data_IF_407842774266
#
_entry.id   IF_407842774266
#
_cell.length_a   1.000
_cell.length_b   1.000
_cell.length_c   1.000
_cell.angle_alpha   90.00
_cell.angle_beta   90.00
_cell.angle_gamma   90.00
#
_symmetry.space_group_name_H-M   'P 1'
#
loop_
_entity.id
_entity.type
_entity.pdbx_description
1 polymer ?
#
# COMPACT_ATOMS: atom_id res chain seq x y z
N UNK A 1 10.95 -10.80 -0.66
CA UNK A 1 9.56 -10.39 -0.31
C UNK A 1 8.76 -8.81 -0.83
N UNK A 2 7.89 -8.47 -1.67
CA UNK A 2 7.98 -7.27 -1.69
C UNK A 2 6.60 -7.00 -0.73
N UNK A 3 7.59 -5.78 -0.10
CA UNK A 3 6.18 -5.67 1.79
C UNK A 3 5.72 -3.95 1.37
N UNK A 4 6.00 -3.55 -0.09
CA UNK A 4 5.41 -2.34 -0.59
C UNK A 4 4.05 -2.16 -0.64
N UNK A 5 2.97 -2.35 -0.14
CA UNK A 5 1.44 -2.64 -0.93
C UNK A 5 1.07 -1.65 -2.10
N UNK A 6 0.39 -2.44 -2.81
CA UNK A 6 0.30 -1.86 -4.25
C UNK A 6 -0.14 -0.59 -4.17
N UNK A 7 -1.19 -0.19 -3.65
CA UNK A 7 -1.62 0.69 -3.47
C UNK A 7 -1.02 2.47 -3.46
N UNK A 8 -0.87 3.32 -4.36
CA UNK A 8 -0.27 4.45 -5.05
C UNK A 8 0.05 5.51 -3.25
N UNK A 9 -0.55 5.31 -2.33
CA UNK A 9 0.20 6.55 -1.45
C UNK A 9 1.68 6.20 -0.67
N UNK A 10 2.67 5.98 -1.39
CA UNK A 10 3.72 5.96 -1.19
C UNK A 10 4.06 7.22 -0.87
N UNK A 11 4.12 7.41 0.85
CA UNK A 11 4.63 8.68 1.55
C UNK A 11 5.23 8.39 2.67
N UNK A 12 6.33 9.32 2.98
CA UNK A 12 7.63 9.28 3.73
C UNK A 12 6.75 8.70 4.99
N UNK A 13 5.45 9.36 5.12
CA UNK A 13 4.66 8.62 6.50
C UNK A 13 3.88 7.15 6.39
N UNK A 14 4.23 6.43 5.41
CA UNK A 14 3.54 5.69 5.07
C UNK A 14 4.00 4.17 5.89
N UNK A 15 3.37 3.80 7.21
CA UNK A 15 4.13 2.54 7.38
C UNK A 15 4.81 1.64 7.04
N UNK A 16 5.84 0.57 7.23
CA UNK A 16 6.86 -0.33 6.60
C UNK A 16 7.24 0.52 5.75
N UNK A 17 7.62 1.59 4.87
CA UNK A 17 8.19 2.26 3.92
C UNK A 17 9.76 2.24 4.36
N UNK A 18 10.26 2.18 3.01
CA UNK A 18 11.76 1.99 3.22
C UNK A 18 11.66 2.83 1.67
N UNK A 19 12.35 4.29 1.89
CA UNK A 19 12.83 5.25 0.61
C UNK A 19 14.23 5.19 0.32
N UNK A 20 14.97 4.94 -0.84
CA UNK A 20 15.98 5.02 -1.33
C UNK A 20 16.50 6.65 -2.49
N UNK A 21 17.16 7.19 -1.93
CA UNK A 21 17.08 8.77 -2.70
C UNK A 21 18.75 8.66 -2.91
N UNK A 22 18.78 8.60 -4.25
CA UNK A 22 20.47 9.11 -4.66
C UNK A 22 20.69 10.48 -4.47
N UNK A 23 21.59 10.72 -4.28
CA UNK A 23 22.33 12.48 -3.71
C UNK A 23 23.60 12.58 -4.55
N UNK A 24 24.35 11.95 -5.05
CA UNK A 24 25.44 11.80 -5.46
C UNK A 24 25.54 10.20 -6.57
N UNK A 25 26.43 10.40 -7.44
CA UNK A 25 27.05 9.14 -8.16
C UNK A 25 27.32 8.03 -6.82
N UNK A 26 28.47 8.38 -6.27
CA UNK A 26 27.91 7.03 -5.08
C UNK A 26 27.45 6.96 -3.62
N UNK A 27 26.48 8.01 -3.65
CA UNK A 27 25.76 7.97 -2.75
C UNK A 27 24.28 8.22 -1.89
N UNK A 28 23.38 7.24 -1.96
CA UNK A 28 22.33 6.95 -1.73
C UNK A 28 21.68 7.37 -0.54
N UNK A 29 21.12 8.06 0.19
CA UNK A 29 20.31 8.41 1.44
C UNK A 29 18.73 7.34 1.36
N UNK A 30 19.13 6.45 2.21
CA UNK A 30 18.43 5.43 2.71
C UNK A 30 17.54 5.94 3.86
N UNK A 31 15.86 5.53 3.79
CA UNK A 31 15.09 5.98 5.10
C UNK A 31 14.35 4.80 5.19
N UNK A 32 14.27 4.39 6.40
CA UNK A 32 13.33 3.10 7.14
C UNK A 32 12.37 3.66 8.07
N UNK A 33 11.34 3.47 7.95
CA UNK A 33 9.89 3.49 8.52
C UNK A 33 10.43 2.81 10.21
N UNK A 34 10.53 3.23 11.40
CA UNK A 34 10.39 2.65 12.42
C UNK A 34 9.53 1.40 12.54
N UNK A 35 8.67 0.97 11.97
CA UNK A 35 8.03 -0.19 12.43
C UNK A 35 9.18 -1.57 11.27
N UNK A 36 9.20 -0.84 10.02
CA UNK A 36 10.45 -1.62 9.73
C UNK A 36 11.59 -2.37 10.35
N UNK A 37 12.24 -1.33 10.90
CA UNK A 37 12.88 -1.57 12.02
C UNK A 37 12.81 -2.53 13.05
N UNK A 38 11.58 -2.40 13.92
CA UNK A 38 10.84 -3.32 14.55
C UNK A 38 11.08 -4.59 14.41
N UNK A 39 10.68 -5.40 12.57
CA UNK A 39 10.68 -6.44 11.83
C UNK A 39 12.06 -6.78 11.86
N UNK A 40 13.06 -5.73 12.06
CA UNK A 40 14.10 -6.71 12.13
C UNK A 40 14.64 -7.72 13.16
N UNK A 41 14.31 -6.98 13.58
CA UNK A 41 15.13 -8.05 15.30
C UNK A 41 14.00 -9.72 15.24
N UNK A 42 12.96 -9.68 14.10
CA UNK A 42 12.81 -11.16 14.23
C UNK A 42 13.58 -12.12 13.18
N UNK A 43 15.13 -11.34 12.19
CA UNK A 43 15.52 -11.93 11.63
C UNK A 43 17.26 -11.75 12.21
N UNK A 44 17.23 -11.20 13.14
CA UNK A 44 18.69 -10.81 13.59
C UNK A 44 19.42 -12.10 14.10
N UNK A 45 20.70 -12.42 13.59
CA UNK A 45 21.31 -13.34 13.72
C UNK A 45 20.72 -14.92 12.36
N UNK A 46 20.36 -14.39 11.96
CA UNK A 46 19.73 -15.41 10.61
C UNK A 46 20.70 -15.64 9.12
N UNK A 47 21.68 -14.04 9.15
CA UNK A 47 22.32 -14.13 8.59
C UNK A 47 23.76 -12.68 8.90
N UNK A 48 25.07 -12.69 8.83
CA UNK A 48 25.95 -11.59 9.19
C UNK A 48 25.86 -10.71 8.43
N UNK A 49 25.39 -10.64 7.16
CA UNK A 49 24.86 -9.63 6.06
C UNK A 49 24.07 -8.92 6.89
N UNK A 50 22.74 -9.36 6.96
CA UNK A 50 21.35 -9.10 7.74
C UNK A 50 21.66 -8.55 8.98
N UNK A 51 22.63 -8.75 9.75
CA UNK A 51 22.96 -8.45 11.29
C UNK A 51 24.15 -6.89 11.10
N UNK A 52 24.71 -6.87 9.91
CA UNK A 52 25.85 -5.80 9.58
C UNK A 52 24.70 -4.81 8.95
N UNK A 53 23.71 -4.92 8.21
CA UNK A 53 22.44 -3.68 7.71
C UNK A 53 21.93 -3.15 9.37
N UNK A 54 21.45 -4.19 10.02
CA UNK A 54 20.70 -4.21 11.10
C UNK A 54 21.41 -3.12 12.36
N UNK A 55 22.95 -3.83 11.97
CA UNK A 55 23.80 -2.77 13.07
C UNK A 55 23.91 -1.31 12.55
N UNK A 56 24.19 -1.07 11.26
CA UNK A 56 24.51 0.02 10.58
C UNK A 56 23.17 0.96 10.94
N UNK A 57 21.97 0.19 10.89
CA UNK A 57 21.02 1.04 10.78
C UNK A 57 20.45 1.40 11.99
N UNK A 58 20.59 0.72 13.39
CA UNK A 58 20.80 1.15 14.47
C UNK A 58 21.54 1.79 15.15
N UNK A 59 22.93 2.01 14.50
CA UNK A 59 23.74 3.30 14.96
C UNK A 59 23.85 4.51 14.08
N UNK A 60 23.14 4.14 12.81
CA UNK A 60 22.88 5.46 11.62
C UNK A 60 24.34 5.53 11.30
N UNK A 61 24.64 4.89 10.48
CA UNK A 61 25.96 4.67 10.07
C UNK A 61 25.41 4.50 8.89
N UNK A 62 26.74 4.40 7.52
CA UNK A 62 26.93 4.01 6.13
C UNK A 62 26.90 3.13 6.34
N UNK A 63 26.22 2.16 5.09
CA UNK A 63 26.68 0.99 4.56
C UNK A 63 27.10 1.09 3.08
N UNK A 64 28.12 0.02 2.95
CA UNK A 64 28.75 0.12 1.53
C UNK A 64 28.16 -1.24 0.83
N UNK A 65 27.25 -0.24 -0.23
CA UNK A 65 26.73 -0.92 -1.43
C UNK A 65 27.68 -2.13 -2.06
N UNK A 66 27.20 -3.08 -2.56
CA UNK A 66 28.15 -4.19 -3.47
C UNK A 66 27.62 -3.44 -5.02
N UNK A 67 28.03 -4.21 -6.14
CA UNK A 67 27.67 -3.93 -7.60
C UNK A 67 26.31 -4.32 -7.97
N UNK A 68 26.05 -5.41 -7.00
CA UNK A 68 24.77 -6.05 -7.28
C UNK A 68 23.46 -5.71 -6.52
N UNK A 69 24.05 -4.02 -5.64
CA UNK A 69 23.34 -3.64 -4.80
C UNK A 69 23.17 -2.17 -6.25
N UNK A 70 23.98 -1.81 -6.10
CA UNK A 70 24.05 -0.93 -7.19
C UNK A 70 23.23 -1.26 -8.22
N UNK A 71 23.24 -2.21 -9.16
CA UNK A 71 22.24 -2.13 -10.04
C UNK A 71 20.71 -2.59 -9.88
N UNK A 72 20.30 -3.01 -8.99
CA UNK A 72 19.40 -3.26 -8.34
C UNK A 72 18.52 -2.12 -8.06
N UNK A 73 19.33 -0.94 -7.45
CA UNK A 73 18.99 0.82 -7.31
C UNK A 73 18.53 1.06 -8.68
N UNK A 74 19.70 1.31 -9.66
CA UNK A 74 19.28 1.44 -10.81
C UNK A 74 18.40 1.02 -11.13
N UNK A 75 18.13 -0.68 -11.19
CA UNK A 75 16.95 -1.02 -12.13
C UNK A 75 15.81 -0.51 -11.39
N UNK A 76 15.75 -0.18 -9.98
CA UNK A 76 14.80 0.43 -9.79
C UNK A 76 13.99 1.31 -9.79
N UNK A 77 14.76 2.46 -10.24
CA UNK A 77 14.93 3.85 -10.94
C UNK A 77 14.45 3.84 -11.96
N UNK A 78 14.55 2.99 -13.11
CA UNK A 78 14.04 2.26 -14.80
C UNK A 78 12.71 1.96 -13.91
N UNK A 79 12.55 1.14 -13.26
CA UNK A 79 11.22 0.42 -12.91
C UNK A 79 10.15 1.51 -12.63
N UNK A 80 10.38 2.16 -11.44
CA UNK A 80 9.29 3.66 -10.80
C UNK A 80 9.72 4.71 -11.49
N UNK A 81 10.53 5.28 -12.21
CA UNK A 81 10.17 6.09 -13.02
C UNK A 81 9.10 6.11 -13.63
N UNK A 82 8.55 7.31 -13.58
CA UNK A 82 7.03 8.08 -14.64
C UNK A 82 7.82 8.51 -15.88
N UNK A 83 8.36 9.68 -15.23
CA UNK A 83 8.20 10.55 -16.77
C UNK A 83 10.08 10.69 -17.24
N UNK A 84 11.18 10.38 -16.34
CA UNK A 84 12.78 10.67 -16.89
C UNK A 84 13.32 9.85 -15.81
N UNK A 85 14.37 9.54 -16.68
CA UNK A 85 15.58 9.15 -15.43
C UNK A 85 16.87 9.99 -15.63
N UNK A 86 17.15 10.62 -14.65
CA UNK A 86 18.32 11.14 -14.36
C UNK A 86 19.43 10.49 -15.00
N UNK A 87 20.79 11.06 -15.12
CA UNK A 87 22.05 10.33 -14.95
C UNK A 87 23.03 11.58 -15.15
N UNK A 88 23.91 11.59 -14.30
CA UNK A 88 25.13 12.88 -14.16
C UNK A 88 25.85 12.45 -15.85
N UNK A 89 25.81 11.41 -16.41
CA UNK A 89 26.60 11.26 -17.60
C UNK A 89 26.07 10.97 -18.31
N UNK A 90 26.28 10.52 -19.85
CA UNK A 90 25.51 9.77 -20.97
C UNK A 90 25.81 8.26 -20.71
N UNK A 91 25.36 7.54 -19.73
CA UNK A 91 25.67 6.27 -19.78
C UNK A 91 24.27 5.51 -19.00
N UNK A 92 23.23 5.28 -20.52
CA UNK A 92 21.65 4.51 -20.29
C UNK A 92 22.00 3.15 -20.81
N UNK A 93 23.49 2.44 -20.88
CA UNK A 93 23.23 1.03 -21.39
C UNK A 93 22.82 0.38 -21.06
N UNK A 94 22.57 -0.17 -19.76
CA UNK A 94 22.13 -1.05 -19.16
C UNK A 94 20.64 -0.73 -19.11
N UNK A 95 20.10 0.72 -19.19
CA UNK A 95 18.63 0.91 -19.21
C UNK A 95 18.28 0.25 -20.66
N UNK A 96 18.72 0.50 -21.70
CA UNK A 96 18.49 -0.16 -22.67
C UNK A 96 18.49 -1.76 -22.39
N UNK A 97 19.17 -2.10 -22.55
CA UNK A 97 19.62 -3.22 -22.53
C UNK A 97 17.87 -3.99 -21.32
N UNK A 98 18.13 -3.36 -20.27
CA UNK A 98 16.84 -3.50 -19.50
C UNK A 98 15.43 -3.76 -20.29
N UNK A 99 15.44 -2.42 -20.97
CA UNK A 99 14.01 -2.63 -21.94
C UNK A 99 13.41 -3.34 -23.27
N UNK A 100 15.16 -3.69 -23.49
CA UNK A 100 14.91 -4.51 -24.96
C UNK A 100 14.71 -6.20 -24.22
N UNK A 101 14.87 -6.73 -23.31
CA UNK A 101 14.79 -7.72 -22.59
C UNK A 101 13.14 -7.35 -21.98
N UNK A 102 12.83 -6.41 -21.62
CA UNK A 102 11.34 -6.37 -20.97
C UNK A 102 11.18 -5.19 -21.50
N UNK A 103 10.07 -5.19 -22.45
CA UNK A 103 9.18 -4.88 -23.87
C UNK A 103 8.45 -4.13 -22.80
N UNK A 104 7.56 -4.17 -21.75
CA UNK A 104 6.09 -4.34 -21.23
C UNK A 104 6.60 -3.01 -20.44
N UNK A 105 8.16 -2.35 -19.94
CA UNK A 105 8.31 -1.08 -19.30
C UNK A 105 8.60 0.23 -20.20
N UNK A 106 8.35 -0.14 -21.38
CA UNK A 106 8.75 0.88 -22.63
C UNK A 106 7.56 1.61 -22.57
N UNK A 107 6.15 1.26 -22.59
CA UNK A 107 4.88 1.62 -22.02
C UNK A 107 5.07 2.91 -20.86
N UNK A 108 4.96 4.36 -21.36
CA UNK A 108 4.88 5.27 -20.39
C UNK A 108 3.18 4.97 -20.05
N UNK A 109 2.19 4.43 -18.58
CA UNK A 109 1.56 4.70 -18.13
C UNK A 109 1.73 6.12 -17.38
N UNK A 110 0.79 7.02 -17.92
CA UNK A 110 0.54 8.19 -17.14
C UNK A 110 -0.22 8.37 -15.68
N UNK A 111 -0.02 8.32 -14.88
CA UNK A 111 -0.57 8.45 -13.55
C UNK A 111 -1.52 9.24 -13.51
N UNK A 112 -1.37 10.57 -14.03
CA UNK A 112 -2.16 11.62 -14.42
C UNK A 112 -3.62 11.28 -15.45
N UNK A 113 -4.46 10.49 -14.50
CA UNK A 113 -5.84 10.46 -15.24
C UNK A 113 -7.10 11.15 -14.31
N UNK A 114 -7.70 11.50 -15.41
CA UNK A 114 -9.07 12.38 -14.60
C UNK A 114 -10.10 11.39 -14.08
N UNK A 115 -10.47 10.80 -13.40
CA UNK A 115 -11.27 10.11 -13.19
C UNK A 115 -10.68 8.66 -11.94
N UNK A 116 -11.93 7.39 -11.85
CA UNK A 116 -11.43 6.69 -10.92
C UNK A 116 -10.07 6.46 -11.56
N UNK A 117 -9.24 5.92 -10.74
CA UNK A 117 -7.18 5.28 -11.04
C UNK A 117 -7.57 3.61 -10.78
N UNK A 118 -7.78 2.59 -11.18
CA UNK A 118 -7.03 1.41 -11.70
C UNK A 118 -6.00 1.63 -10.73
N UNK A 119 -5.73 0.86 -10.05
CA UNK A 119 -4.62 0.82 -8.87
C UNK A 119 -4.02 -0.64 -9.11
N UNK A 120 -3.08 -0.58 -10.38
CA UNK A 120 -2.39 -1.29 -11.08
C UNK A 120 -1.78 -2.38 -9.98
N UNK A 121 -2.03 -3.75 -9.73
CA UNK A 121 -0.98 -4.37 -8.45
C UNK A 121 -1.90 -4.89 -7.37
N UNK A 122 -3.25 -4.29 -7.42
CA UNK A 122 -4.66 -4.80 -6.70
C UNK A 122 -4.95 -6.10 -7.16
N UNK A 123 -5.49 -6.80 -6.42
CA UNK A 123 -6.42 -8.30 -6.39
C UNK A 123 -7.30 -7.73 -7.25
N UNK A 124 -7.95 -9.04 -8.00
CA UNK A 124 -9.26 -8.54 -9.01
C UNK A 124 -10.12 -9.45 -7.85
N UNK A 125 -11.94 -8.58 -7.68
CA UNK A 125 -12.79 -8.93 -7.22
C UNK A 125 -13.01 -7.87 -5.77
N UNK A 126 -13.91 -7.95 -5.17
CA UNK A 126 -13.74 -7.25 -4.12
C UNK A 126 -13.12 -7.24 -2.76
N UNK A 127 -12.33 -6.38 -2.19
CA UNK A 127 -11.03 -5.97 -1.53
C UNK A 127 -11.21 -4.64 -0.32
N UNK A 128 -11.06 -5.23 0.88
CA UNK A 128 -11.20 -4.14 1.71
C UNK A 128 -9.52 -4.10 2.29
N UNK A 129 -8.74 -2.70 2.43
CA UNK A 129 -7.61 -2.59 2.67
C UNK A 129 -7.65 -1.32 3.84
N UNK A 130 -7.13 -2.15 5.03
CA UNK A 130 -7.48 -1.88 6.46
C UNK A 130 -6.17 -1.28 6.72
N UNK A 131 -5.76 0.25 7.55
CA UNK A 131 -4.83 0.62 7.96
C UNK A 131 -5.20 0.91 9.64
N UNK A 132 -4.07 0.23 10.30
CA UNK A 132 -3.56 0.85 11.62
C UNK A 132 -3.19 1.87 12.01
N UNK A 133 -2.36 2.27 13.30
CA UNK A 133 -1.25 2.74 13.16
C UNK A 133 0.02 2.19 13.08
N UNK A 134 0.28 0.70 13.39
CA UNK A 134 1.27 0.35 13.07
C UNK A 134 1.11 -0.79 11.88
N UNK A 135 0.07 -1.01 11.27
CA UNK A 135 0.74 -1.58 9.96
C UNK A 135 -0.81 -1.09 8.77
N UNK A 136 -0.36 -2.08 7.68
CA UNK A 136 -1.88 -1.97 6.94
C UNK A 136 -1.69 -3.38 6.03
N UNK A 137 -3.20 -4.31 5.97
CA UNK A 137 -3.29 -5.00 5.50
C UNK A 137 -4.75 -5.06 4.33
N UNK A 138 -4.57 -6.16 3.97
CA UNK A 138 -5.59 -6.56 2.78
C UNK A 138 -6.26 -8.05 3.02
N UNK A 139 -7.83 -8.05 3.23
CA UNK A 139 -8.57 -9.13 3.14
C UNK A 139 -9.33 -9.32 1.83
N UNK A 140 -9.30 -10.33 1.25
CA UNK A 140 -10.75 -10.93 0.16
C UNK A 140 -12.13 -10.27 1.33
N UNK A 141 -13.08 -10.17 0.19
CA UNK A 141 -14.28 -9.53 0.94
C UNK A 141 -15.55 -10.62 0.21
N UNK A 142 -16.08 -10.72 0.63
CA UNK A 142 -17.60 -11.57 -0.50
C UNK A 142 -19.37 -10.83 0.85
N UNK A 143 -19.91 -10.68 -0.29
CA UNK A 143 -21.62 -10.80 0.57
C UNK A 143 -21.47 -9.26 0.54
N UNK A 144 -20.84 -8.49 0.34
CA UNK A 144 -20.92 -6.95 0.29
C UNK A 144 -21.82 -6.16 0.31
N UNK A 145 -22.22 -5.38 1.35
CA UNK A 145 -23.16 -4.18 1.70
C UNK A 145 -22.48 -3.07 2.09
N UNK A 146 -22.88 -1.80 0.81
CA UNK A 146 -22.04 -0.59 0.93
C UNK A 146 -23.47 0.11 1.27
N UNK A 147 -23.33 0.39 2.15
CA UNK A 147 -24.79 1.85 2.92
C UNK A 147 -24.07 2.94 3.81
N UNK A 148 -24.67 3.42 4.56
CA UNK A 148 -24.24 3.89 5.50
C UNK A 148 -22.23 3.38 6.41
N UNK A 149 -22.73 2.90 6.77
CA UNK A 149 -21.84 1.00 6.82
C UNK A 149 -21.30 0.48 5.82
N UNK A 150 -20.29 -0.05 6.18
CA UNK A 150 -19.50 -1.65 4.67
C UNK A 150 -19.89 -2.88 5.91
N UNK A 151 -20.70 -3.31 5.50
CA UNK A 151 -20.77 -4.71 6.05
C UNK A 151 -20.52 -5.82 4.84
N UNK A 152 -19.60 -6.58 5.54
CA UNK A 152 -19.36 -8.08 4.36
C UNK A 152 -19.03 -9.15 4.99
N UNK A 153 -18.62 -10.04 4.42
CA UNK A 153 -17.87 -11.30 4.90
C UNK A 153 -16.83 -11.36 4.43
N UNK A 154 -15.73 -12.34 4.64
CA UNK A 154 -14.59 -12.60 4.95
C UNK A 154 -14.43 -14.40 4.89
N UNK A 155 -13.60 -15.03 3.74
CA UNK A 155 -13.06 -15.93 4.40
C UNK A 155 -11.33 -15.55 5.63
N UNK A 156 -11.09 -14.54 5.63
CA UNK A 156 -9.71 -14.58 6.22
C UNK A 156 -10.24 -13.94 7.20
N UNK A 157 -11.77 -14.18 7.85
CA UNK A 157 -11.88 -13.22 9.52
C UNK A 157 -10.77 -13.63 10.78
N UNK A 158 -10.18 -15.12 10.79
CA UNK A 158 -9.06 -15.33 11.81
C UNK A 158 -7.97 -14.14 11.43
N UNK A 159 -7.38 -13.98 10.17
CA UNK A 159 -6.53 -13.22 9.99
C UNK A 159 -6.72 -11.88 10.12
N UNK A 160 -7.64 -11.18 10.18
CA UNK A 160 -8.39 -9.79 9.96
C UNK A 160 -8.25 -9.41 11.24
N UNK A 161 -8.85 -10.56 12.96
CA UNK A 161 -8.96 -9.92 13.85
C UNK A 161 -7.19 -10.19 14.54
N UNK A 162 -6.85 -11.01 14.11
CA UNK A 162 -5.27 -11.70 14.45
C UNK A 162 -4.58 -10.04 13.84
N UNK A 163 -4.65 -9.44 12.64
CA UNK A 163 -3.82 -8.21 12.18
C UNK A 163 -4.59 -7.02 13.08
N UNK A 164 -5.58 -6.93 13.27
CA UNK A 164 -6.18 -6.04 14.34
C UNK A 164 -5.22 -5.91 15.39
N UNK A 165 -5.32 -6.90 16.20
CA UNK A 165 -4.23 -7.17 17.65
C UNK A 165 -5.04 -5.90 18.08
N UNK A 166 -6.64 -5.73 18.79
CA UNK A 166 -6.43 -4.50 19.11
C UNK A 166 -6.40 -3.27 18.87
N UNK A 167 -5.74 -2.86 17.96
CA UNK A 167 -5.24 -1.44 17.64
C UNK A 167 -6.96 -0.89 16.87
N UNK A 168 -6.75 0.01 17.06
CA UNK A 168 -7.75 0.98 16.38
C UNK A 168 -7.53 1.18 14.82
N UNK A 169 -8.47 1.43 13.61
CA UNK A 169 -8.64 1.13 12.18
C UNK A 169 -8.49 2.69 12.06
N UNK A 170 -7.38 3.44 11.70
CA UNK A 170 -7.36 4.70 11.02
C UNK A 170 -8.22 4.74 10.12
N UNK A 171 -8.12 3.85 9.24
CA UNK A 171 -9.03 4.05 7.93
C UNK A 171 -9.31 3.10 7.15
N UNK A 172 -10.17 2.58 6.09
CA UNK A 172 -10.72 1.66 5.34
C UNK A 172 -10.73 2.37 4.21
N UNK A 173 -10.00 0.99 3.01
CA UNK A 173 -10.44 1.35 1.33
C UNK A 173 -11.34 -0.03 1.36
N UNK A 174 -12.27 0.37 0.33
CA UNK A 174 -12.89 -0.74 -0.59
C UNK A 174 -12.39 -0.53 -1.63
N UNK A 175 -11.85 -1.46 -2.47
CA UNK A 175 -11.45 -1.80 -3.90
C UNK A 175 -12.45 -2.84 -4.56
N UNK A 176 -12.98 -2.41 -5.74
CA UNK A 176 -13.87 -3.33 -6.63
C UNK A 176 -12.88 -3.57 -7.93
N UNK A 177 -12.70 -4.77 -8.38
CA UNK A 177 -11.71 -4.90 -9.67
C UNK A 177 -10.45 -3.34 -9.80
N UNK A 178 -9.80 -3.49 -9.03
CA UNK A 178 -8.97 -2.40 -9.07
C UNK A 178 -9.23 -0.98 -8.49
N UNK A 179 -10.18 -1.04 -8.49
CA UNK A 179 -10.81 0.80 -8.68
C UNK A 179 -10.86 0.61 -7.13
N UNK A 180 -10.73 2.10 -6.68
CA UNK A 180 -11.05 2.87 -5.58
C UNK A 180 -12.93 3.12 -5.50
N UNK A 181 -13.40 2.36 -5.21
CA UNK A 181 -14.83 2.54 -5.10
C UNK A 181 -15.31 3.68 -3.60
N UNK A 182 -14.71 2.92 -2.42
CA UNK A 182 -14.75 3.45 -1.00
C UNK A 182 -13.43 3.98 -0.21
N UNK A 183 -13.55 5.23 0.49
CA UNK A 183 -12.39 5.24 1.36
C UNK A 183 -13.28 5.96 2.37
N UNK A 184 -12.88 5.53 3.76
CA UNK A 184 -13.69 5.81 5.57
C UNK A 184 -12.13 6.70 6.34
N UNK A 185 -12.79 7.35 6.95
CA UNK A 185 -11.80 7.38 7.98
C UNK A 185 -12.54 7.57 9.39
N UNK A 186 -11.82 7.47 10.72
CA UNK A 186 -12.07 7.70 11.82
C UNK A 186 -13.50 6.39 12.04
N UNK A 187 -12.74 5.18 11.90
CA UNK A 187 -13.60 4.24 11.96
C UNK A 187 -14.18 3.68 13.22
N UNK A 188 -15.63 3.03 13.17
CA UNK A 188 -15.46 2.21 14.26
C UNK A 188 -16.11 0.59 13.67
N UNK A 189 -16.01 -0.39 14.58
CA UNK A 189 -16.54 -1.56 14.26
C UNK A 189 -17.87 -1.29 14.31
N UNK A 190 -19.32 -2.01 14.00
CA UNK A 190 -20.39 -1.98 14.20
C UNK A 190 -20.68 -3.11 15.14
N UNK A 191 -20.19 -4.33 14.49
CA UNK A 191 -20.96 -5.64 14.95
C UNK A 191 -19.39 -6.74 13.65
N UNK A 192 -19.08 -7.27 14.95
CA UNK A 192 -18.45 -8.79 14.51
C UNK A 192 -19.25 -10.04 14.73
N UNK A 193 -19.72 -10.89 13.87
CA UNK A 193 -20.48 -11.84 13.94
C UNK A 193 -19.39 -13.05 13.73
N UNK A 194 -18.35 -14.02 14.51
CA UNK A 194 -17.27 -15.16 14.16
C UNK A 194 -17.95 -16.25 13.66
N UNK A 195 -19.96 -16.32 13.68
CA UNK A 195 -20.41 -17.79 12.70
C UNK A 195 -20.36 -17.53 11.55
N UNK A 196 -21.00 -16.32 11.19
CA UNK A 196 -21.02 -15.84 9.48
C UNK A 196 -20.26 -15.27 8.83
N UNK A 197 -19.05 -15.11 9.95
CA UNK A 197 -17.59 -14.21 9.40
C UNK A 197 -18.32 -12.78 8.86
N UNK A 198 -19.05 -12.39 9.53
CA UNK A 198 -19.61 -10.89 8.87
C UNK A 198 -19.20 -9.87 9.90
N UNK A 199 -18.28 -8.93 9.34
CA UNK A 199 -18.46 -7.64 9.90
C UNK A 199 -18.87 -6.33 9.29
N UNK A 200 -19.00 -5.41 9.81
CA UNK A 200 -19.92 -4.25 10.09
C UNK A 200 -18.88 -3.01 10.61
N UNK A 201 -18.71 -2.41 9.43
CA UNK A 201 -17.20 -1.11 9.92
C UNK A 201 -18.25 0.15 9.40
N UNK A 202 -18.21 0.69 10.01
CA UNK A 202 -19.10 2.30 9.82
C UNK A 202 -17.92 3.86 10.57
N UNK A 203 -18.39 5.06 10.20
CA UNK A 203 -17.99 6.19 10.89
C UNK A 203 -18.20 6.14 12.56
N UNK A 204 -16.98 6.98 13.64
CA UNK A 204 -17.43 6.86 14.54
C UNK A 204 -18.20 7.80 14.68
N UNK A 205 -18.11 8.83 14.14
CA UNK A 205 -19.09 9.99 14.30
C UNK A 205 -20.50 9.90 13.22
N UNK A 206 -21.55 9.37 14.08
CA UNK A 206 -23.25 9.21 13.76
C UNK A 206 -23.47 10.11 12.23
N UNK A 207 -22.89 11.56 12.52
CA UNK A 207 -23.31 12.32 11.62
C UNK A 207 -22.98 11.80 10.42
N UNK A 208 -21.81 11.51 10.33
CA UNK A 208 -21.48 11.36 8.84
C UNK A 208 -22.16 9.84 8.49
N UNK A 209 -22.34 8.83 8.84
CA UNK A 209 -23.32 7.88 8.46
C UNK A 209 -24.22 8.33 7.95
N UNK A 210 -25.09 9.17 8.90
CA UNK A 210 -26.34 9.88 8.74
C UNK A 210 -26.24 10.92 7.40
N UNK A 211 -25.06 11.27 6.60
CA UNK A 211 -24.76 12.34 5.76
C UNK A 211 -24.76 11.06 4.09
N UNK A 212 -24.00 9.90 4.67
CA UNK A 212 -23.88 9.31 3.41
C UNK A 212 -25.36 8.26 3.30
N UNK A 213 -26.40 8.10 4.08
CA UNK A 213 -28.18 7.48 3.86
C UNK A 213 -28.31 8.30 3.19
N UNK A 214 -28.31 9.79 3.64
CA UNK A 214 -29.06 10.97 2.90
C UNK A 214 -28.68 11.40 1.42
N UNK A 215 -27.70 11.15 1.12
CA UNK A 215 -26.88 11.56 0.14
C UNK A 215 -27.06 10.05 -0.85
N UNK A 216 -27.31 8.95 -0.73
CA UNK A 216 -27.62 7.44 -1.13
C UNK A 216 -29.62 7.71 -1.71
N UNK A 217 -29.85 8.94 -0.69
CA UNK A 217 -31.41 7.94 -1.00
C UNK A 217 -32.07 9.16 -1.84
N UNK A 218 -30.74 10.29 -1.91
CA UNK A 218 -31.76 11.08 -3.20
C UNK A 218 -30.69 10.97 -4.32
N UNK A 219 -29.52 9.94 -4.58
CA UNK A 219 -29.78 9.46 -5.86
C UNK A 219 -30.50 8.47 -6.29
N UNK A 220 -31.17 7.66 -5.15
CA UNK A 220 -32.21 6.40 -5.56
C UNK A 220 -33.26 7.29 -6.36
N UNK A 221 -33.81 8.55 -5.80
CA UNK A 221 -34.84 9.26 -6.44
C UNK A 221 -34.98 9.73 -7.84
N UNK A 222 -33.60 10.47 -8.21
CA UNK A 222 -33.41 10.74 -9.61
C UNK A 222 -33.24 10.11 -10.51
N UNK A 223 -33.21 8.36 -9.92
CA UNK A 223 -33.23 7.43 -11.05
C UNK A 223 -34.48 6.94 -11.73
N UNK A 224 -35.45 6.85 -10.26
CA UNK A 224 -36.92 7.08 -10.41
C UNK A 224 -37.70 7.53 -11.49
N UNK A 225 -37.43 9.13 -11.71
CA UNK A 225 -37.84 10.19 -12.41
C UNK A 225 -37.23 10.11 -14.05
N UNK A 226 -36.07 9.47 -14.44
CA UNK A 226 -35.85 9.23 -15.90
C UNK A 226 -36.00 8.36 -16.53
#
# INVERSE_FOLDING_TARGET
MNSSPPYGRIGIDQTGIEIYYPIAEDLVLGYYCPSTRNKFNLVYGMSPVIDNLINNLKNRGSISLTEENIGFFNQKQLLNSYRFIYSSQDNFGESKEYLDKYPEFKKVESRITAGPIKQNGMPMGDVLVVFTKSLSFMVSIYDLHSGSAISFKTKEFPIFLTQLNGEEIENVELYSDQVLVRGMREIKINSVDPITTEISIGHANPVMNQLIDSLKNKQNHQKDIG
#
